data_IF_301200223640
#
_entry.id   IF_301200223640
#
_cell.length_a   1.000
_cell.length_b   1.000
_cell.length_c   1.000
_cell.angle_alpha   90.00
_cell.angle_beta   90.00
_cell.angle_gamma   90.00
#
_symmetry.space_group_name_H-M   'P 1'
#
loop_
_entity.id
_entity.type
_entity.pdbx_description
1 polymer ?
#
# COMPACT_ATOMS: atom_id res chain seq x y z
N UNK A 1 15.20 -58.83 31.19
CA UNK A 1 16.29 -57.86 31.44
C UNK A 1 15.17 -56.46 31.92
N UNK A 2 15.24 -55.81 32.74
CA UNK A 2 14.73 -54.61 32.46
C UNK A 2 14.64 -53.12 32.17
N UNK A 3 13.75 -52.54 32.11
CA UNK A 3 13.20 -51.28 31.40
C UNK A 3 13.60 -49.87 32.22
N UNK A 4 14.69 -49.29 31.78
CA UNK A 4 14.54 -48.12 32.76
C UNK A 4 13.99 -46.59 32.49
N UNK A 5 12.81 -46.42 33.99
CA UNK A 5 13.49 -45.36 34.30
C UNK A 5 13.13 -44.00 33.68
N UNK A 6 12.30 -43.29 34.48
CA UNK A 6 11.74 -41.65 34.49
C UNK A 6 11.66 -41.34 35.41
N UNK A 7 12.36 -40.22 35.76
CA UNK A 7 12.92 -40.15 36.93
C UNK A 7 11.08 -39.05 37.73
N UNK A 8 11.47 -38.88 39.09
CA UNK A 8 10.55 -38.75 39.95
C UNK A 8 10.58 -37.23 40.12
N UNK A 9 9.29 -36.72 40.15
CA UNK A 9 8.77 -35.36 41.12
C UNK A 9 9.47 -34.28 41.11
N UNK A 10 8.88 -33.04 41.15
CA UNK A 10 8.31 -32.08 42.53
C UNK A 10 7.39 -31.12 42.25
N UNK A 11 6.75 -31.84 42.44
CA UNK A 11 5.16 -29.83 42.95
C UNK A 11 5.08 -30.14 44.63
N UNK A 12 5.95 -28.92 44.69
CA UNK A 12 5.67 -28.66 46.36
C UNK A 12 4.84 -27.75 46.56
N UNK A 13 3.88 -28.60 46.85
CA UNK A 13 2.69 -28.46 48.24
C UNK A 13 2.63 -26.59 48.46
N UNK A 14 1.17 -26.33 48.62
CA UNK A 14 0.36 -25.55 49.25
C UNK A 14 -0.64 -26.02 49.71
N UNK A 15 0.13 -25.65 51.28
CA UNK A 15 -0.78 -25.71 52.48
C UNK A 15 -2.53 -26.01 52.33
N UNK A 16 -2.55 -26.98 52.72
CA UNK A 16 -4.36 -27.21 52.74
C UNK A 16 -4.61 -26.62 54.16
N UNK A 17 -5.33 -25.48 54.41
CA UNK A 17 -6.36 -25.37 55.52
C UNK A 17 -7.55 -25.85 54.85
N UNK A 18 -8.06 -26.71 55.79
CA UNK A 18 -8.99 -27.01 56.38
C UNK A 18 -10.34 -26.30 55.91
N UNK A 19 -11.13 -27.32 54.87
CA UNK A 19 -12.54 -26.81 55.00
C UNK A 19 -13.23 -27.69 54.54
N UNK A 20 -13.91 -28.51 55.85
CA UNK A 20 -14.94 -29.29 56.15
C UNK A 20 -15.89 -28.89 55.28
N UNK A 21 -16.75 -28.94 54.25
CA UNK A 21 -18.18 -28.99 53.95
C UNK A 21 -18.63 -30.54 53.35
N UNK A 22 -19.22 -31.05 54.41
CA UNK A 22 -20.07 -32.40 54.14
C UNK A 22 -21.00 -31.62 52.66
N UNK A 23 -21.18 -32.95 51.68
CA UNK A 23 -22.00 -33.24 50.71
C UNK A 23 -22.18 -32.00 49.99
N UNK A 24 -21.92 -32.92 48.72
CA UNK A 24 -22.21 -32.75 47.34
C UNK A 24 -22.89 -31.23 46.65
N UNK A 25 -22.34 -30.34 46.39
CA UNK A 25 -22.66 -29.51 45.30
C UNK A 25 -22.02 -29.44 43.94
N UNK A 26 -21.69 -29.61 43.17
CA UNK A 26 -21.10 -29.32 41.71
C UNK A 26 -20.86 -28.03 41.89
N UNK A 27 -19.56 -27.25 41.87
CA UNK A 27 -19.35 -26.73 41.66
C UNK A 27 -19.62 -25.82 40.56
N UNK A 28 -20.57 -24.90 40.07
CA UNK A 28 -20.61 -23.97 38.85
C UNK A 28 -19.56 -23.19 39.04
N UNK A 29 -18.65 -23.29 38.02
CA UNK A 29 -17.57 -21.99 38.08
C UNK A 29 -18.41 -20.70 37.73
N UNK A 30 -18.51 -19.92 38.24
CA UNK A 30 -19.25 -18.87 38.16
C UNK A 30 -18.27 -17.74 37.92
N UNK A 31 -18.51 -17.85 36.59
CA UNK A 31 -17.35 -16.55 35.70
C UNK A 31 -17.36 -15.11 36.13
N UNK A 32 -15.89 -14.98 36.57
CA UNK A 32 -15.47 -13.96 37.35
C UNK A 32 -16.21 -12.44 37.08
N UNK A 33 -16.84 -12.42 37.63
CA UNK A 33 -17.56 -10.61 37.65
C UNK A 33 -16.96 -9.32 37.10
N UNK A 34 -15.86 -9.84 36.80
CA UNK A 34 -14.50 -8.99 37.08
C UNK A 34 -14.37 -8.46 35.65
N UNK A 35 -14.54 -10.05 35.15
CA UNK A 35 -14.03 -10.20 32.93
C UNK A 35 -14.80 -9.76 32.67
N UNK A 36 -16.28 -9.84 33.08
CA UNK A 36 -17.36 -8.71 32.73
C UNK A 36 -17.31 -7.29 32.96
N UNK A 37 -17.21 -6.60 33.85
CA UNK A 37 -17.11 -4.94 34.04
C UNK A 37 -15.71 -4.55 33.62
N UNK A 38 -14.69 -5.72 33.20
CA UNK A 38 -13.67 -4.99 32.39
C UNK A 38 -13.71 -4.71 31.07
N UNK A 39 -14.19 -5.87 30.28
CA UNK A 39 -15.17 -5.91 28.95
C UNK A 39 -15.90 -4.54 28.74
N UNK A 40 -16.92 -4.76 29.72
CA UNK A 40 -17.59 -3.22 29.42
C UNK A 40 -17.07 -1.83 29.57
N UNK A 41 -15.90 -1.83 30.52
CA UNK A 41 -15.16 -0.74 30.58
C UNK A 41 -14.13 -0.30 29.23
N UNK A 42 -13.57 -1.44 28.66
CA UNK A 42 -12.76 -1.23 27.63
C UNK A 42 -14.12 -1.24 26.69
N UNK A 43 -14.73 -1.25 26.07
CA UNK A 43 -15.85 -1.42 25.41
C UNK A 43 -16.17 0.22 25.40
N UNK A 44 -16.61 0.81 26.79
CA UNK A 44 -16.92 2.18 26.45
C UNK A 44 -16.01 3.26 25.98
N UNK A 45 -14.81 2.78 26.56
CA UNK A 45 -13.15 3.16 25.85
C UNK A 45 -13.34 3.39 24.34
N UNK A 46 -13.04 1.81 23.77
CA UNK A 46 -13.42 1.87 22.41
C UNK A 46 -14.48 2.46 21.38
N UNK A 47 -15.83 2.46 22.04
CA UNK A 47 -16.93 3.21 21.65
C UNK A 47 -16.45 4.78 21.61
N UNK A 48 -16.35 5.15 22.60
CA UNK A 48 -16.05 6.51 22.93
C UNK A 48 -14.22 6.84 21.88
N UNK A 49 -13.41 6.27 21.45
CA UNK A 49 -12.63 6.41 20.95
C UNK A 49 -13.28 6.26 19.12
N UNK A 50 -13.80 4.96 18.92
CA UNK A 50 -14.51 5.11 17.56
C UNK A 50 -15.60 6.08 17.33
N UNK A 51 -16.33 6.91 18.38
CA UNK A 51 -16.66 8.04 17.99
C UNK A 51 -16.50 9.47 17.21
N UNK A 52 -15.34 9.73 18.16
CA UNK A 52 -14.21 10.59 17.59
C UNK A 52 -13.54 10.53 16.09
N UNK A 53 -13.51 8.75 15.80
CA UNK A 53 -12.56 8.29 14.74
C UNK A 53 -13.00 8.91 13.17
N UNK A 54 -14.15 9.59 13.15
CA UNK A 54 -14.47 10.09 11.99
C UNK A 54 -13.82 11.58 11.64
N UNK A 55 -13.95 11.94 12.79
CA UNK A 55 -13.48 13.53 13.47
C UNK A 55 -11.63 13.87 12.91
N UNK A 56 -11.19 12.69 13.82
CA UNK A 56 -9.82 13.01 13.69
C UNK A 56 -9.17 12.62 12.18
N UNK A 57 -10.23 11.87 11.46
CA UNK A 57 -9.54 11.34 9.91
C UNK A 57 -10.19 12.44 9.28
N UNK A 58 -11.31 13.24 9.38
CA UNK A 58 -11.90 14.37 8.71
C UNK A 58 -10.47 15.50 8.50
N UNK A 59 -10.12 15.83 9.96
CA UNK A 59 -8.89 16.76 10.53
C UNK A 59 -7.51 16.47 9.99
N UNK A 60 -7.53 15.14 10.23
CA UNK A 60 -6.30 14.93 9.95
C UNK A 60 -5.69 14.85 7.68
N UNK A 61 -7.09 14.48 7.35
CA UNK A 61 -7.06 14.40 5.88
C UNK A 61 -6.68 15.72 5.25
N UNK A 62 -7.66 16.58 5.87
CA UNK A 62 -7.98 18.30 5.64
C UNK A 62 -6.27 19.15 6.05
N UNK A 63 -5.58 18.71 6.81
CA UNK A 63 -4.39 18.97 7.49
C UNK A 63 -3.46 18.98 6.31
N UNK A 64 -3.58 17.56 6.11
CA UNK A 64 -2.40 16.85 5.07
C UNK A 64 -2.55 16.48 3.75
N UNK A 65 -3.80 16.94 3.64
CA UNK A 65 -3.92 17.29 1.87
C UNK A 65 -2.53 17.16 0.98
N UNK A 66 -1.95 18.48 0.96
CA UNK A 66 -0.83 18.65 -0.13
C UNK A 66 0.05 17.82 0.51
N UNK A 67 0.61 17.16 1.81
CA UNK A 67 2.20 16.10 1.70
C UNK A 67 1.02 15.19 1.56
N UNK A 68 -0.46 14.48 1.57
CA UNK A 68 -0.70 13.16 1.53
C UNK A 68 -0.69 13.30 -0.07
N UNK A 69 -1.33 13.97 -1.12
CA UNK A 69 -1.10 14.14 -2.36
C UNK A 69 0.11 13.90 -3.18
N UNK A 70 1.35 14.69 -2.05
CA UNK A 70 2.36 14.96 -2.69
C UNK A 70 3.43 13.17 -2.60
N UNK A 71 2.78 12.11 -1.68
CA UNK A 71 3.76 10.96 -1.32
C UNK A 71 2.66 10.26 -2.26
N UNK A 72 1.34 10.59 -2.46
CA UNK A 72 0.02 9.34 -3.09
C UNK A 72 1.06 9.83 -4.65
N UNK A 73 1.68 10.92 -5.02
CA UNK A 73 1.99 10.46 -6.33
C UNK A 73 3.50 9.95 -6.56
N UNK A 74 4.20 10.48 -5.13
CA UNK A 74 5.55 9.35 -5.41
C UNK A 74 4.84 8.09 -5.18
N UNK A 75 4.59 7.53 -4.84
CA UNK A 75 3.43 6.10 -4.63
C UNK A 75 3.18 5.79 -5.72
N UNK A 76 2.15 6.42 -6.39
CA UNK A 76 1.66 6.44 -7.68
C UNK A 76 2.84 5.97 -8.83
N UNK A 77 3.06 6.75 -8.92
CA UNK A 77 4.98 7.04 -9.87
C UNK A 77 5.35 5.71 -9.81
N UNK A 78 5.86 5.41 -8.36
CA UNK A 78 6.56 4.11 -8.31
C UNK A 78 5.88 2.86 -9.03
N UNK A 79 4.53 2.73 -8.67
CA UNK A 79 3.50 1.71 -9.08
C UNK A 79 3.54 2.07 -10.80
N UNK A 80 3.05 3.16 -11.22
CA UNK A 80 3.05 3.06 -12.24
C UNK A 80 4.17 2.81 -13.13
N UNK A 81 5.79 3.13 -12.73
CA UNK A 81 7.11 2.35 -13.16
C UNK A 81 7.01 1.36 -13.28
N UNK A 82 6.31 0.32 -12.12
CA UNK A 82 6.36 -0.98 -11.91
C UNK A 82 5.82 -2.20 -12.55
N UNK A 83 4.34 -1.22 -12.78
CA UNK A 83 3.32 -1.38 -14.21
C UNK A 83 3.48 -1.58 -15.63
N UNK A 84 4.08 -0.60 -15.66
CA UNK A 84 5.24 -0.47 -17.09
C UNK A 84 6.45 -1.18 -17.67
N UNK A 85 6.81 -1.55 -16.33
CA UNK A 85 7.79 -2.73 -16.42
C UNK A 85 7.55 -4.03 -16.40
N UNK A 86 6.46 -4.57 -15.93
CA UNK A 86 5.53 -5.41 -16.25
C UNK A 86 5.41 -5.75 -17.41
N UNK A 87 4.69 -5.04 -18.28
CA UNK A 87 4.01 -4.92 -19.57
C UNK A 87 5.24 -4.81 -20.52
N UNK A 88 5.82 -4.00 -20.07
CA UNK A 88 7.12 -4.77 -21.19
C UNK A 88 7.93 -6.17 -20.94
N UNK A 89 7.75 -6.62 -19.95
CA UNK A 89 8.11 -7.90 -19.59
C UNK A 89 7.27 -8.97 -20.55
N UNK A 90 6.55 -8.73 -19.88
CA UNK A 90 5.45 -9.52 -21.06
C UNK A 90 4.67 -9.34 -22.56
N UNK A 91 5.52 -8.46 -22.77
CA UNK A 91 5.79 -8.00 -24.50
C UNK A 91 7.00 -8.38 -24.89
N UNK A 92 7.49 -9.03 -24.18
CA UNK A 92 9.20 -9.65 -24.55
C UNK A 92 9.13 -11.33 -24.58
N UNK A 93 7.90 -11.50 -23.77
CA UNK A 93 7.86 -12.75 -23.68
C UNK A 93 6.49 -13.15 -25.65
N UNK A 94 6.34 -11.91 -25.79
CA UNK A 94 5.90 -12.38 -27.56
C UNK A 94 7.01 -12.30 -28.38
N UNK A 95 7.30 -13.19 -28.46
CA UNK A 95 8.36 -13.25 -29.96
C UNK A 95 8.65 -11.94 -31.38
N UNK A 96 7.65 -11.35 -31.60
CA UNK A 96 7.34 -10.64 -32.45
C UNK A 96 7.14 -8.84 -32.11
N UNK A 97 6.47 -8.80 -30.98
CA UNK A 97 6.39 -7.31 -30.70
C UNK A 97 7.86 -6.76 -30.20
N UNK A 98 9.15 -7.02 -29.99
CA UNK A 98 10.27 -6.48 -30.38
C UNK A 98 10.73 -6.11 -31.46
N UNK A 99 10.76 -7.32 -32.45
CA UNK A 99 11.06 -6.80 -33.77
C UNK A 99 10.24 -6.17 -34.70
N UNK A 100 8.80 -6.12 -34.31
CA UNK A 100 7.59 -5.17 -35.07
C UNK A 100 7.70 -3.53 -34.63
N UNK A 101 7.86 -3.70 -32.78
CA UNK A 101 8.30 -2.16 -33.03
C UNK A 101 9.50 -1.08 -33.35
N UNK A 102 10.53 -2.19 -33.52
CA UNK A 102 11.65 -1.65 -33.69
C UNK A 102 11.38 -1.50 -35.59
N UNK A 103 10.86 -2.46 -36.58
CA UNK A 103 10.07 -1.81 -37.80
C UNK A 103 9.58 -0.92 -37.74
N UNK A 104 8.47 -0.34 -37.16
CA UNK A 104 7.64 0.40 -36.68
C UNK A 104 8.60 1.57 -36.66
N UNK A 105 9.74 2.08 -35.49
CA UNK A 105 10.28 2.44 -34.84
C UNK A 105 11.32 3.14 -36.11
N UNK A 106 12.00 2.34 -36.86
CA UNK A 106 12.72 2.79 -38.08
C UNK A 106 11.76 3.14 -38.98
N UNK A 107 10.61 2.38 -39.14
CA UNK A 107 9.89 3.48 -40.20
C UNK A 107 9.47 5.05 -40.16
N UNK A 108 9.14 4.86 -39.33
CA UNK A 108 8.63 6.60 -38.63
C UNK A 108 9.33 7.37 -38.52
N UNK A 109 11.09 7.33 -38.23
CA UNK A 109 12.16 8.01 -37.99
C UNK A 109 12.24 8.12 -39.68
N UNK A 110 12.87 7.10 -40.41
CA UNK A 110 13.07 7.61 -41.42
C UNK A 110 11.96 8.48 -42.39
N UNK A 111 10.23 8.15 -41.75
CA UNK A 111 9.76 9.42 -42.80
C UNK A 111 9.30 10.36 -42.61
N UNK A 112 10.06 10.66 -41.06
CA UNK A 112 9.91 11.92 -40.26
C UNK A 112 11.16 12.55 -40.56
N UNK A 113 12.76 12.03 -40.82
CA UNK A 113 13.31 12.64 -41.54
C UNK A 113 13.38 13.15 -42.72
N UNK A 114 12.76 12.61 -43.82
CA UNK A 114 12.66 12.52 -45.14
C UNK A 114 11.08 13.52 -45.38
N UNK A 115 10.23 13.57 -44.59
CA UNK A 115 8.82 14.65 -44.52
C UNK A 115 9.41 16.09 -43.53
N UNK A 116 10.28 15.95 -42.76
CA UNK A 116 10.37 17.40 -41.74
C UNK A 116 11.92 17.38 -41.67
N UNK A 117 12.78 16.68 -41.81
CA UNK A 117 14.13 17.35 -41.85
C UNK A 117 15.12 17.57 -43.22
N UNK A 118 14.64 17.05 -44.01
CA UNK A 118 15.53 17.17 -45.34
C UNK A 118 14.92 18.72 -46.03
N UNK A 119 13.83 19.27 -46.17
CA UNK A 119 13.70 20.41 -46.68
C UNK A 119 13.57 21.57 -45.86
N UNK A 120 14.11 22.58 -46.04
CA UNK A 120 14.22 24.06 -45.23
C UNK A 120 12.42 24.55 -44.66
N UNK A 121 11.60 23.99 -45.66
CA UNK A 121 10.33 24.93 -45.01
C UNK A 121 9.62 23.81 -44.01
N UNK A 122 9.88 22.57 -44.08
CA UNK A 122 9.54 21.70 -43.13
C UNK A 122 10.13 21.34 -41.95
N UNK A 123 11.22 22.27 -42.33
CA UNK A 123 12.07 22.24 -40.48
C UNK A 123 11.84 23.71 -39.73
N UNK A 124 11.49 24.41 -40.39
CA UNK A 124 10.98 26.18 -40.10
C UNK A 124 9.18 25.43 -39.70
N UNK A 125 8.44 24.60 -40.34
CA UNK A 125 6.95 24.10 -40.11
C UNK A 125 7.60 23.95 -38.46
N UNK A 126 8.06 22.41 -38.59
CA UNK A 126 8.49 21.91 -37.24
C UNK A 126 8.79 22.39 -36.11
N UNK A 127 9.62 23.68 -36.35
CA UNK A 127 10.08 24.16 -35.37
C UNK A 127 9.20 25.21 -34.74
N UNK A 128 8.33 26.04 -35.64
CA UNK A 128 7.13 26.69 -35.06
C UNK A 128 6.06 25.58 -34.40
N UNK A 129 5.88 24.43 -34.84
CA UNK A 129 4.81 23.83 -34.26
C UNK A 129 5.46 23.32 -32.82
N UNK A 130 6.77 22.54 -32.76
CA UNK A 130 7.10 22.83 -31.32
C UNK A 130 7.24 24.09 -30.54
N UNK A 131 7.52 25.18 -30.85
CA UNK A 131 7.20 26.38 -29.99
C UNK A 131 5.86 26.59 -29.54
N UNK A 132 4.87 26.54 -30.35
CA UNK A 132 3.74 26.74 -30.16
C UNK A 132 3.33 25.36 -28.89
N UNK A 133 3.73 24.39 -29.17
CA UNK A 133 3.39 22.92 -28.36
C UNK A 133 3.88 23.48 -27.31
N UNK A 134 5.40 23.59 -26.94
CA UNK A 134 5.83 24.46 -25.91
C UNK A 134 5.26 25.63 -25.12
N UNK A 135 5.21 26.23 -25.74
CA UNK A 135 3.77 27.64 -25.24
C UNK A 135 2.81 27.05 -24.83
N UNK A 136 1.91 25.99 -25.10
CA UNK A 136 0.72 25.46 -24.61
C UNK A 136 1.14 24.46 -23.05
N UNK A 137 2.57 23.98 -23.17
CA UNK A 137 2.42 23.30 -22.13
C UNK A 137 3.01 23.49 -20.85
N UNK A 138 4.02 24.69 -21.14
CA UNK A 138 4.84 25.21 -19.91
C UNK A 138 4.61 26.63 -20.49
N UNK A 139 3.50 26.92 -20.50
CA UNK A 139 2.93 28.28 -20.35
C UNK A 139 3.74 29.60 -21.06
N UNK A 140 3.36 30.73 -21.60
CA UNK A 140 4.57 32.16 -22.33
C UNK A 140 5.16 32.57 -21.35
N UNK A 141 6.89 32.28 -21.18
CA UNK A 141 7.22 33.06 -20.89
C UNK A 141 6.88 34.46 -20.86
N UNK A 142 6.25 35.20 -20.33
CA UNK A 142 6.06 36.35 -20.23
C UNK A 142 7.89 37.07 -20.15
N UNK A 143 8.56 37.25 -20.71
CA UNK A 143 9.93 38.11 -20.83
C UNK A 143 9.82 39.63 -21.25
N UNK A 144 8.86 40.59 -20.18
CA UNK A 144 8.95 41.76 -20.47
C UNK A 144 10.17 42.59 -20.86
#
# INVERSE_FOLDING_TARGET
>A
MPEPEYTETKSSETTMTDINNQTGTITKLQPPVQSQEQWLKYGEQISGFLGTLPDYLGSFFNQYKQPLISVGLIVGAIVAVRVLLAILDSLNDIPLVAPTFELIGIGYSAWFVYRYLLKASTRKELTNEITTLKSQVVGKSVSE
#
